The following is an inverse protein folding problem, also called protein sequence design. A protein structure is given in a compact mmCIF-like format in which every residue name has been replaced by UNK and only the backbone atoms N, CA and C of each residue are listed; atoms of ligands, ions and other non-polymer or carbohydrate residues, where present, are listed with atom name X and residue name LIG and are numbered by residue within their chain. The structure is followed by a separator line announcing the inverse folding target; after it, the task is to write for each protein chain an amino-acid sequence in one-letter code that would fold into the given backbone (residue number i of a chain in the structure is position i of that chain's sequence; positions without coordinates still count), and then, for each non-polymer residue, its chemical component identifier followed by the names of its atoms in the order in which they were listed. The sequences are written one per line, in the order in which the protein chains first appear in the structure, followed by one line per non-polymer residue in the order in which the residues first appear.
data_IF_497877322935
#
_entry.id   IF_497877322935
#
_cell.length_a   1.000
_cell.length_b   1.000
_cell.length_c   1.000
_cell.angle_alpha   90.00
_cell.angle_beta   90.00
_cell.angle_gamma   90.00
#
_symmetry.space_group_name_H-M   'P 1'
#
loop_
_entity.id
_entity.type
_entity.pdbx_description
1 polymer ?
#
# COMPACT_ATOMS: atom_id res chain seq x y z
N UNK A 1 12.37 -1.83 4.52
CA UNK A 1 10.83 -0.89 5.38
C UNK A 1 10.53 -1.09 6.57
N UNK A 2 9.90 -0.69 7.71
CA UNK A 2 9.42 -1.35 8.57
C UNK A 2 7.80 -1.69 8.53
N UNK A 3 7.22 -1.14 7.44
CA UNK A 3 6.09 -1.18 6.48
C UNK A 3 6.01 -2.68 6.11
N UNK A 4 6.96 -3.11 5.48
CA UNK A 4 6.83 -4.60 5.18
C UNK A 4 6.91 -5.42 6.30
N UNK A 5 7.46 -5.12 7.10
CA UNK A 5 7.71 -6.35 8.39
C UNK A 5 6.72 -6.42 9.31
N UNK A 6 5.75 -5.45 9.83
CA UNK A 6 4.53 -5.27 9.99
C UNK A 6 3.57 -5.77 9.34
N UNK A 7 3.48 -5.51 7.69
CA UNK A 7 2.73 -6.44 6.97
C UNK A 7 2.77 -7.80 7.29
N UNK A 8 3.99 -8.60 7.02
CA UNK A 8 4.35 -9.68 7.34
C UNK A 8 3.84 -10.39 8.14
N UNK A 9 3.55 -9.85 9.33
CA UNK A 9 2.85 -10.22 10.54
C UNK A 9 1.49 -10.08 10.68
N UNK A 10 0.38 -9.80 9.90
CA UNK A 10 -0.56 -9.12 9.63
C UNK A 10 -0.92 -8.24 10.63
N UNK A 11 0.27 -7.20 10.79
CA UNK A 11 -0.20 -5.97 11.94
C UNK A 11 -0.12 -4.64 10.95
N UNK A 12 -1.28 -4.89 9.80
CA UNK A 12 -1.61 -3.54 8.68
C UNK A 12 -1.65 -2.41 9.43
N UNK A 13 -2.07 -2.10 10.65
CA UNK A 13 -2.23 -1.02 11.45
C UNK A 13 -0.75 -0.69 11.80
N UNK A 14 0.05 -1.24 12.23
CA UNK A 14 1.24 -0.71 12.73
C UNK A 14 1.86 -0.18 11.73
N UNK A 15 2.16 -1.04 10.18
CA UNK A 15 2.60 -0.62 8.74
C UNK A 15 1.81 0.50 8.77
N UNK A 16 0.29 1.33 8.64
CA UNK A 16 0.00 2.87 8.39
C UNK A 16 0.84 3.14 9.40
N UNK A 17 0.74 3.21 10.77
CA UNK A 17 1.34 4.00 11.81
C UNK A 17 2.39 4.78 11.55
N UNK A 18 3.23 3.64 10.97
CA UNK A 18 4.63 3.78 10.61
C UNK A 18 4.91 4.65 9.08
N UNK A 19 3.88 4.68 7.89
CA UNK A 19 3.81 5.40 7.05
C UNK A 19 3.28 6.83 7.19
N UNK A 20 2.50 6.79 7.97
CA UNK A 20 2.09 7.76 8.12
C UNK A 20 2.87 9.02 9.00
N UNK A 21 3.69 8.43 9.68
CA UNK A 21 4.75 9.05 10.32
C UNK A 21 5.97 9.53 9.10
N UNK A 22 5.84 9.10 7.96
CA UNK A 22 7.36 9.27 7.56
C UNK A 22 6.95 10.80 6.73
N UNK A 23 8.07 11.71 7.43
CA UNK A 23 8.24 13.12 7.13
C UNK A 23 8.68 12.94 4.80
N UNK A 24 9.33 12.42 4.86
CA UNK A 24 9.75 12.02 3.18
C UNK A 24 8.60 10.47 2.65
N UNK A 25 8.03 10.56 1.90
CA UNK A 25 7.63 9.43 0.99
C UNK A 25 7.90 9.20 -0.44
N UNK A 26 8.35 7.97 -0.41
CA UNK A 26 8.86 7.37 -2.15
C UNK A 26 7.51 6.78 -2.67
N UNK A 27 7.74 6.50 -4.22
CA UNK A 27 6.73 5.10 -4.60
C UNK A 27 6.85 3.79 -4.02
N UNK A 28 8.07 3.82 -3.84
CA UNK A 28 8.24 2.50 -3.02
C UNK A 28 7.71 2.05 -1.48
N UNK A 29 7.39 3.13 -0.76
CA UNK A 29 6.62 3.76 0.49
C UNK A 29 5.32 3.23 0.31
N UNK A 30 5.13 3.57 -0.63
CA UNK A 30 3.47 3.94 -1.12
C UNK A 30 2.77 2.57 -1.57
N UNK A 31 3.81 1.89 -2.87
CA UNK A 31 3.48 0.50 -3.47
C UNK A 31 3.87 -0.28 -1.99
N UNK A 32 4.35 -0.22 -1.14
CA UNK A 32 4.59 -1.28 0.36
C UNK A 32 3.01 -1.12 1.49
N UNK A 33 2.86 0.35 1.53
CA UNK A 33 1.72 0.01 2.34
C UNK A 33 0.61 -0.31 1.46
N UNK A 34 0.34 0.23 0.21
CA UNK A 34 -0.76 -0.28 -0.21
C UNK A 34 -0.72 -1.97 -0.72
N UNK A 35 0.37 -2.75 -0.86
CA UNK A 35 0.44 -4.37 -1.20
C UNK A 35 0.24 -4.78 0.68
N UNK A 36 0.52 -4.23 1.88
CA UNK A 36 0.29 -4.37 3.01
C UNK A 36 -1.32 -4.28 2.98
N UNK A 37 -2.14 -3.17 2.64
CA UNK A 37 -3.46 -3.46 2.94
C UNK A 37 -3.67 -4.77 2.43
N UNK A 38 -3.49 -4.54 1.17
CA UNK A 38 -3.89 -5.93 -0.11
C UNK A 38 -3.81 -7.23 0.15
N UNK A 39 -2.49 -7.27 0.51
CA UNK A 39 -2.42 -8.86 1.13
C UNK A 39 -3.33 -9.05 2.36
N UNK A 40 -3.21 -8.68 3.02
CA UNK A 40 -4.21 -8.75 4.42
C UNK A 40 -5.92 -8.47 4.16
N UNK A 41 -5.79 -8.39 2.84
CA UNK A 41 -7.76 -8.72 2.51
C UNK A 41 -8.34 -7.29 2.72
N UNK A 42 -7.35 -6.18 3.10
CA UNK A 42 -8.36 -4.76 3.34
C UNK A 42 -7.63 -3.99 1.84
N UNK A 43 -8.57 -4.29 1.02
CA UNK A 43 -8.57 -3.93 -0.42
C UNK A 43 -9.03 -2.45 -0.27
N UNK A 44 -10.48 -2.07 0.36
CA UNK A 44 -10.91 -0.76 0.61
C UNK A 44 -9.82 0.45 1.24
N UNK A 45 -8.78 -0.12 2.28
CA UNK A 45 -7.79 0.57 2.81
C UNK A 45 -7.02 0.68 1.80
N UNK A 46 -6.64 -0.33 0.67
CA UNK A 46 -5.68 -0.12 -0.07
C UNK A 46 -6.26 0.85 -1.31
N UNK A 47 -7.46 0.56 -1.70
CA UNK A 47 -8.00 1.79 -2.57
C UNK A 47 -7.67 3.25 -2.15
N UNK A 48 -7.96 3.73 -0.66
CA UNK A 48 -7.74 4.68 -0.31
C UNK A 48 -6.45 5.33 -0.43
N UNK A 49 -5.31 4.46 -0.32
CA UNK A 49 -4.25 4.65 -0.26
C UNK A 49 -3.62 4.81 -1.80
N UNK A 50 -3.98 4.36 -2.28
CA UNK A 50 -3.87 4.61 -3.42
C UNK A 50 -4.60 6.09 -3.99
N UNK A 51 -5.74 6.65 -3.67
CA UNK A 51 -5.89 7.49 -4.13
C UNK A 51 -5.81 8.87 -3.35
N UNK A 52 -4.72 8.21 -2.01
CA UNK A 52 -4.26 9.62 -1.69
C UNK A 52 -2.66 9.22 -2.23
N UNK A 53 -2.39 8.63 -2.83
CA UNK A 53 -0.47 8.77 -3.51
C UNK A 53 -0.90 9.70 -4.86
N UNK A 54 -1.84 9.19 -5.62
CA UNK A 54 -2.36 10.24 -6.80
C UNK A 54 -2.82 11.88 -6.50
N UNK A 55 -3.44 12.15 -5.47
CA UNK A 55 -3.53 13.26 -4.93
C UNK A 55 -2.13 14.31 -4.92
N UNK A 56 -1.27 13.15 -3.53
CA UNK A 56 -0.33 14.20 -3.46
C UNK A 56 0.75 13.85 -4.60
N UNK A 57 0.32 13.56 -5.72
CA UNK A 57 1.23 13.97 -6.94
C UNK A 57 2.02 12.55 -7.11
N UNK A 58 2.27 11.56 -6.44
CA UNK A 58 3.33 10.87 -6.82
C UNK A 58 2.93 9.59 -8.04
N UNK A 59 3.43 9.47 -8.67
CA UNK A 59 3.20 8.26 -10.13
C UNK A 59 3.58 7.08 -9.15
N UNK A 60 2.29 6.14 -9.68
CA UNK A 60 2.55 4.68 -9.46
C UNK A 60 3.51 4.31 -10.63
N UNK A 61 4.28 3.67 -10.35
CA UNK A 61 5.11 2.60 -11.22
C UNK A 61 3.75 1.83 -11.76
N UNK A 62 4.40 1.67 -13.47
CA UNK A 62 3.34 1.18 -14.91
C UNK A 62 3.05 -0.76 -14.27
N UNK A 63 3.68 -1.20 -12.83
CA UNK A 63 3.46 -2.49 -12.16
C UNK A 63 2.37 -2.12 -11.73
N UNK A 64 1.92 -1.06 -10.94
CA UNK A 64 1.39 -1.52 -9.62
C UNK A 64 0.04 -1.15 -9.80
N UNK A 65 -0.64 -0.58 -10.80
CA UNK A 65 -1.70 -0.61 -11.51
C UNK A 65 -2.37 -2.00 -11.97
N UNK A 66 -1.86 -3.09 -12.30
CA UNK A 66 -2.49 -4.45 -12.50
C UNK A 66 -2.18 -5.16 -11.21
N UNK A 67 -1.01 -4.72 -10.16
CA UNK A 67 -0.92 -5.23 -9.02
C UNK A 67 -2.63 -5.42 -8.29
N UNK A 68 -3.00 -4.19 -8.50
CA UNK A 68 -4.09 -3.60 -7.78
C UNK A 68 -5.34 -4.17 -8.80
N UNK A 69 -5.38 -4.48 -9.75
CA UNK A 69 -6.85 -5.12 -10.35
C UNK A 69 -6.54 -6.35 -10.41
N UNK A 70 -5.46 -7.35 -9.91
CA UNK A 70 -5.05 -8.80 -9.92
C UNK A 70 -5.53 -9.03 -8.84
N UNK A 71 -5.90 -8.35 -7.68
CA UNK A 71 -6.18 -8.35 -6.47
C UNK A 71 -7.59 -9.50 -6.10
N UNK A 72 -8.66 -9.37 -7.05
CA UNK A 72 -9.45 -10.32 -7.29
C UNK A 72 -9.49 -11.13 -8.62
N UNK A 73 -9.05 -11.64 -9.70
CA UNK A 73 -9.73 -12.98 -9.97
C UNK A 73 -8.88 -14.25 -10.29
N UNK A 74 -9.02 -14.94 -9.09
CA UNK A 74 -8.77 -16.45 -9.04
C UNK A 74 -9.49 -17.08 -8.48
N UNK A 75 -10.22 -18.05 -8.97
CA UNK A 75 -11.18 -19.05 -8.23
C UNK A 75 -10.40 -20.05 -7.62
#
# INVERSE_FOLDING_TARGET
MLINLYSKCGLVDYARKVFDKMRLRSVVSWNTIIGAHSQNGDGLGALKLFGRMIREGFEFSEFALPSMLCARVSK
#
